data_IF_254451730932
#
_entry.id   IF_254451730932
#
_cell.length_a   1.000
_cell.length_b   1.000
_cell.length_c   1.000
_cell.angle_alpha   90.00
_cell.angle_beta   90.00
_cell.angle_gamma   90.00
#
_symmetry.space_group_name_H-M   'P 1'
#
loop_
_entity.id
_entity.type
_entity.pdbx_description
1 polymer ?
#
# COMPACT_ATOMS: atom_id res chain seq x y z
N UNK A 1 36.38 5.73 11.26
CA UNK A 1 34.68 5.95 11.03
C UNK A 1 34.95 6.56 12.56
N UNK A 2 33.43 7.98 12.18
CA UNK A 2 33.48 8.88 13.42
C UNK A 2 31.70 8.37 13.56
N UNK A 3 32.07 7.88 14.85
CA UNK A 3 30.58 6.92 14.98
C UNK A 3 29.42 8.20 15.71
N UNK A 4 28.47 8.65 14.94
CA UNK A 4 27.20 10.03 15.32
C UNK A 4 26.90 9.48 16.80
N UNK A 5 26.83 10.50 17.63
CA UNK A 5 26.55 10.57 18.96
C UNK A 5 25.11 10.13 19.10
N UNK A 6 24.50 9.97 20.55
CA UNK A 6 22.93 9.67 20.65
C UNK A 6 22.55 11.07 20.59
N UNK A 7 22.98 12.19 21.24
CA UNK A 7 22.55 13.55 20.75
C UNK A 7 22.43 13.94 19.03
N UNK A 8 23.14 13.03 18.67
CA UNK A 8 23.05 13.87 17.15
C UNK A 8 21.03 12.81 16.65
N UNK A 9 21.63 11.86 17.09
CA UNK A 9 20.04 11.07 16.44
C UNK A 9 18.73 11.32 17.64
N UNK A 10 18.92 11.89 18.62
CA UNK A 10 17.63 12.69 19.31
C UNK A 10 17.69 13.87 18.80
N UNK A 11 18.42 14.93 18.14
CA UNK A 11 17.96 16.02 17.82
C UNK A 11 17.85 15.65 15.70
N UNK A 12 18.01 14.44 15.35
CA UNK A 12 17.77 14.26 13.70
C UNK A 12 16.10 14.23 13.91
N UNK A 13 15.90 13.08 15.25
CA UNK A 13 14.39 12.68 15.25
C UNK A 13 13.31 13.67 15.86
N UNK A 14 13.83 14.34 16.68
CA UNK A 14 12.93 15.56 17.37
C UNK A 14 13.32 16.50 17.56
N UNK A 15 14.13 17.16 16.76
CA UNK A 15 14.86 18.57 16.79
C UNK A 15 14.02 19.20 15.94
N UNK A 16 14.08 20.52 15.53
CA UNK A 16 13.40 21.93 14.86
C UNK A 16 14.38 21.22 13.30
N UNK A 17 13.94 20.43 12.64
CA UNK A 17 14.75 20.21 11.22
C UNK A 17 13.60 19.40 10.54
N UNK A 18 14.02 19.29 9.20
CA UNK A 18 12.98 19.48 8.40
C UNK A 18 12.63 17.94 7.98
N UNK A 19 13.65 16.79 8.91
CA UNK A 19 13.24 15.08 8.73
C UNK A 19 12.51 14.86 9.80
N UNK A 20 12.94 15.49 10.99
CA UNK A 20 11.96 15.86 12.28
C UNK A 20 10.56 15.67 11.90
N UNK A 21 10.17 16.19 10.94
CA UNK A 21 9.29 17.24 10.18
C UNK A 21 8.31 16.27 9.59
N UNK A 22 8.92 15.40 8.58
CA UNK A 22 8.50 14.75 8.29
C UNK A 22 8.18 13.28 8.31
N UNK A 23 9.18 12.84 9.86
CA UNK A 23 8.93 11.45 10.19
C UNK A 23 7.61 11.51 11.40
N UNK A 24 6.73 12.70 11.77
CA UNK A 24 5.81 13.04 12.48
C UNK A 24 4.95 13.53 11.81
N UNK A 25 4.85 13.18 10.62
CA UNK A 25 3.51 13.62 9.61
C UNK A 25 2.84 12.46 9.80
N UNK A 26 1.35 12.98 9.56
CA UNK A 26 0.48 11.56 10.18
C UNK A 26 0.74 10.80 8.53
N UNK A 27 0.59 9.58 9.38
CA UNK A 27 0.53 8.43 7.47
C UNK A 27 -0.52 9.10 6.85
N UNK A 28 -0.54 8.85 5.77
CA UNK A 28 -2.18 9.23 4.98
C UNK A 28 -3.00 8.06 5.10
N UNK A 29 -4.00 8.82 4.92
CA UNK A 29 -5.36 7.37 5.41
C UNK A 29 -5.48 6.94 3.68
N UNK A 30 -4.99 5.67 3.83
CA UNK A 30 -6.00 4.59 2.24
C UNK A 30 -6.63 3.80 2.39
N UNK A 31 -7.98 4.58 3.55
CA UNK A 31 -8.91 3.54 3.89
C UNK A 31 -9.82 3.59 2.51
N UNK A 32 -10.06 4.72 1.59
CA UNK A 32 -10.75 4.54 0.11
C UNK A 32 -9.85 3.74 -0.66
N UNK A 33 -8.88 3.82 -0.70
CA UNK A 33 -7.69 3.26 -1.79
C UNK A 33 -7.93 1.03 -1.57
N UNK A 34 -8.11 1.19 -0.21
CA UNK A 34 -8.49 -0.04 0.11
C UNK A 34 -9.44 -0.73 -0.29
N UNK A 35 -10.52 0.16 0.06
CA UNK A 35 -12.18 -0.38 -0.73
C UNK A 35 -11.74 -0.45 -2.04
N UNK A 36 -11.86 0.11 -2.66
CA UNK A 36 -11.05 0.17 -4.22
C UNK A 36 -10.19 -0.86 -4.59
N UNK A 37 -9.93 -0.69 -3.93
CA UNK A 37 -8.82 -2.68 -4.58
C UNK A 37 -9.67 -4.14 -4.08
N UNK A 38 -10.09 -4.01 -2.87
CA UNK A 38 -10.96 -5.21 -2.63
C UNK A 38 -11.74 -5.34 -3.65
N UNK A 39 -12.61 -3.92 -3.60
CA UNK A 39 -13.97 -4.14 -4.97
C UNK A 39 -13.18 -4.18 -6.47
N UNK A 40 -12.19 -4.17 -7.02
CA UNK A 40 -11.61 -4.66 -8.10
C UNK A 40 -11.18 -6.00 -8.25
N UNK A 41 -10.68 -7.03 -6.72
CA UNK A 41 -10.04 -7.70 -7.05
C UNK A 41 -11.37 -8.94 -7.43
N UNK A 42 -12.49 -8.66 -6.28
CA UNK A 42 -13.63 -9.45 -6.69
C UNK A 42 -14.02 -9.18 -8.27
N UNK A 43 -14.32 -7.92 -8.72
CA UNK A 43 -14.52 -7.76 -9.96
C UNK A 43 -13.74 -8.97 -10.89
N UNK A 44 -12.38 -8.85 -10.82
CA UNK A 44 -11.65 -9.66 -11.63
C UNK A 44 -11.98 -11.39 -11.41
N UNK A 45 -12.25 -11.83 -10.06
CA UNK A 45 -12.68 -13.08 -10.08
C UNK A 45 -13.87 -13.69 -10.65
N UNK A 46 -14.83 -12.72 -10.32
CA UNK A 46 -16.17 -12.86 -11.26
C UNK A 46 -16.23 -12.71 -12.30
N UNK A 47 -15.34 -11.63 -13.43
CA UNK A 47 -15.01 -11.85 -14.84
C UNK A 47 -14.27 -13.00 -14.99
N UNK A 48 -13.06 -13.92 -14.53
CA UNK A 48 -12.65 -15.20 -14.58
C UNK A 48 -13.62 -15.78 -14.57
N UNK A 49 -14.23 -15.68 -13.57
CA UNK A 49 -15.44 -17.25 -13.37
C UNK A 49 -16.02 -16.73 -15.23
N UNK A 50 -16.73 -16.23 -15.24
CA UNK A 50 -17.78 -16.15 -16.58
C UNK A 50 -16.57 -16.34 -18.03
N UNK A 51 -15.48 -15.74 -17.70
CA UNK A 51 -14.63 -16.44 -18.88
C UNK A 51 -14.47 -17.92 -19.05
N UNK A 52 -14.00 -18.36 -17.64
CA UNK A 52 -13.90 -20.18 -17.17
C UNK A 52 -15.32 -21.07 -18.31
N UNK A 53 -16.66 -20.37 -17.53
CA UNK A 53 -18.23 -20.57 -18.13
C UNK A 53 -18.03 -20.77 -19.92
N UNK A 54 -17.91 -19.38 -20.32
CA UNK A 54 -17.43 -19.50 -21.50
C UNK A 54 -16.52 -20.71 -22.55
N UNK A 55 -15.56 -20.95 -21.72
CA UNK A 55 -14.84 -21.53 -22.11
C UNK A 55 -15.37 -23.37 -22.54
N UNK A 56 -15.63 -23.40 -21.06
CA UNK A 56 -15.86 -24.71 -21.35
C UNK A 56 -17.50 -25.04 -21.70
N UNK A 57 -18.29 -23.99 -22.32
CA UNK A 57 -19.51 -24.03 -23.37
C UNK A 57 -18.72 -24.56 -24.52
N UNK A 58 -17.89 -23.99 -25.01
CA UNK A 58 -17.36 -24.03 -26.21
C UNK A 58 -16.23 -25.12 -26.52
N UNK A 59 -16.06 -25.82 -25.65
CA UNK A 59 -15.06 -27.29 -25.40
C UNK A 59 -16.41 -28.35 -25.45
N UNK A 60 -17.42 -27.67 -24.58
CA UNK A 60 -18.48 -28.98 -24.55
C UNK A 60 -19.58 -29.01 -25.92
N UNK A 61 -19.31 -28.45 -27.02
CA UNK A 61 -19.84 -28.17 -28.62
C UNK A 61 -18.59 -29.04 -29.36
#
# INVERSE_FOLDING_TARGET
MRTPSKEYYENVYNGDNPLSFILHLPKPDFTELDKEAKEFEKWIVEEQKKDRQKILEAVHR
#
